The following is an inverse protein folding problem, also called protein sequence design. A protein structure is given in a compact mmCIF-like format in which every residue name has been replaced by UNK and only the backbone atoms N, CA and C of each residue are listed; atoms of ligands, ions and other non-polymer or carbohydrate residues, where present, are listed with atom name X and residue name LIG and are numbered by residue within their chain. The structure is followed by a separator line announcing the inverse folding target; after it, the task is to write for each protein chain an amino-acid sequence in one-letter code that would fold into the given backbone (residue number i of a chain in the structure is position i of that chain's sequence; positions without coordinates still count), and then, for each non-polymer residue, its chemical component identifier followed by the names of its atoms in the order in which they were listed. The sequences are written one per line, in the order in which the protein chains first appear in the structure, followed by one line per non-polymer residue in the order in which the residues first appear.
data_IF_000029015428
#
_entry.id   IF_000029015428
#
_cell.length_a   1.000
_cell.length_b   1.000
_cell.length_c   1.000
_cell.angle_alpha   90.00
_cell.angle_beta   90.00
_cell.angle_gamma   90.00
#
_symmetry.space_group_name_H-M   'P 1'
#
loop_
_entity.id
_entity.type
_entity.pdbx_description
1 polymer ?
#
# COMPACT_ATOMS: atom_id res chain seq x y z
N UNK A 1 -16.97 -25.56 57.85
CA UNK A 1 -17.63 -24.46 57.53
C UNK A 1 -16.62 -24.27 55.84
N UNK A 2 -17.20 -25.24 54.64
CA UNK A 2 -17.08 -25.43 53.30
C UNK A 2 -17.18 -23.89 52.71
N UNK A 3 -16.78 -23.20 51.79
CA UNK A 3 -16.95 -22.07 50.97
C UNK A 3 -17.57 -22.62 49.29
N UNK A 4 -18.63 -22.07 49.23
CA UNK A 4 -19.29 -22.91 47.65
C UNK A 4 -18.42 -22.24 46.06
N UNK A 5 -17.86 -23.14 45.34
CA UNK A 5 -17.61 -23.47 44.04
C UNK A 5 -18.57 -22.50 43.15
N UNK A 6 -18.52 -21.97 42.38
CA UNK A 6 -19.09 -21.23 41.26
C UNK A 6 -19.41 -22.77 40.60
N UNK A 7 -21.06 -23.04 40.42
CA UNK A 7 -21.29 -23.95 38.96
C UNK A 7 -21.30 -23.42 37.87
N UNK A 8 -20.70 -23.79 36.99
CA UNK A 8 -21.19 -23.22 35.24
C UNK A 8 -22.15 -24.13 35.18
N UNK A 9 -23.48 -23.54 35.08
CA UNK A 9 -24.82 -23.69 34.79
C UNK A 9 -24.57 -23.80 32.72
N UNK A 10 -24.35 -24.93 32.41
CA UNK A 10 -24.92 -24.96 31.28
C UNK A 10 -26.45 -24.90 30.95
N UNK A 11 -27.11 -24.42 30.51
CA UNK A 11 -28.15 -24.16 29.57
C UNK A 11 -28.57 -22.92 28.89
N UNK A 12 -28.95 -23.23 27.73
CA UNK A 12 -29.21 -21.99 26.55
C UNK A 12 -28.13 -21.43 25.78
N UNK A 13 -27.76 -21.85 24.64
CA UNK A 13 -26.56 -21.70 24.08
C UNK A 13 -26.96 -20.04 23.11
N UNK A 14 -27.04 -19.50 23.59
CA UNK A 14 -26.84 -17.90 23.65
C UNK A 14 -25.10 -17.59 24.30
N UNK A 15 -23.84 -17.57 22.95
CA UNK A 15 -22.83 -17.02 23.96
C UNK A 15 -23.31 -15.42 23.96
N UNK A 16 -23.06 -14.97 25.09
CA UNK A 16 -22.69 -12.96 25.21
C UNK A 16 -21.57 -13.48 24.93
N UNK A 17 -21.30 -12.59 23.37
CA UNK A 17 -20.20 -12.27 22.96
C UNK A 17 -19.94 -10.87 23.29
N UNK A 18 -19.26 -10.38 24.59
CA UNK A 18 -19.09 -9.18 25.19
C UNK A 18 -18.95 -8.18 24.14
N UNK A 19 -20.09 -7.40 24.46
CA UNK A 19 -20.31 -6.09 23.23
C UNK A 19 -19.11 -4.98 23.54
N UNK A 20 -18.63 -5.18 24.84
CA UNK A 20 -17.89 -4.22 25.21
C UNK A 20 -16.21 -4.19 24.61
N UNK A 21 -16.28 -5.15 23.87
CA UNK A 21 -15.02 -5.27 23.46
C UNK A 21 -15.29 -4.22 21.59
N UNK A 22 -16.29 -4.36 21.26
CA UNK A 22 -16.58 -4.30 19.65
C UNK A 22 -16.78 -2.61 19.75
N UNK A 23 -17.27 -1.74 21.19
CA UNK A 23 -17.54 -0.72 21.21
C UNK A 23 -16.18 0.04 21.87
N UNK A 24 -15.10 -0.64 22.45
CA UNK A 24 -13.40 -0.16 22.34
C UNK A 24 -12.89 0.01 21.21
N UNK A 25 -13.24 -0.86 19.88
CA UNK A 25 -12.34 -1.51 19.13
C UNK A 25 -13.24 -0.63 17.72
N UNK A 26 -14.54 -0.09 18.04
CA UNK A 26 -15.06 1.01 17.23
C UNK A 26 -14.33 2.50 17.75
N UNK A 27 -14.15 2.70 18.79
CA UNK A 27 -13.92 3.64 19.33
C UNK A 27 -12.24 4.11 19.24
N UNK A 28 -11.63 3.19 18.85
CA UNK A 28 -10.20 3.30 18.55
C UNK A 28 -9.85 3.69 17.55
N UNK A 29 -11.14 3.14 16.20
CA UNK A 29 -10.93 3.74 15.36
C UNK A 29 -11.64 5.26 14.63
N UNK A 30 -12.72 5.83 15.82
CA UNK A 30 -12.77 6.63 15.51
C UNK A 30 -11.53 7.69 16.25
N UNK A 31 -11.02 8.94 14.47
CA UNK A 31 -9.98 10.01 14.90
C UNK A 31 -8.69 9.57 14.57
N UNK A 32 -8.41 8.74 13.99
CA UNK A 32 -7.39 7.42 13.11
C UNK A 32 -7.56 8.34 11.69
N UNK A 33 -6.53 8.89 11.02
CA UNK A 33 -6.67 9.55 9.77
C UNK A 33 -6.37 8.45 8.82
N UNK A 34 -6.98 8.86 7.04
CA UNK A 34 -6.99 7.43 6.77
C UNK A 34 -5.65 6.78 6.36
N UNK A 35 -4.29 7.72 6.83
CA UNK A 35 -3.00 7.19 6.36
C UNK A 35 -2.57 6.29 7.71
N UNK A 36 -2.90 6.92 8.84
CA UNK A 36 -3.02 5.51 10.15
C UNK A 36 -4.01 4.19 9.49
N UNK A 37 -4.68 4.22 8.98
CA UNK A 37 -5.58 2.85 8.74
C UNK A 37 -5.26 2.61 7.53
N UNK A 38 -4.57 2.84 6.63
CA UNK A 38 -3.93 2.09 5.30
C UNK A 38 -2.44 1.64 6.13
N UNK A 39 -2.11 2.21 6.76
CA UNK A 39 -0.57 1.86 7.59
C UNK A 39 -0.99 0.64 8.42
N UNK A 40 -1.74 0.39 9.02
CA UNK A 40 -2.44 -0.13 10.18
C UNK A 40 -2.86 -2.11 8.97
N UNK A 41 -3.73 -1.12 8.40
CA UNK A 41 -4.10 -2.22 6.99
C UNK A 41 -2.58 -3.09 6.02
N UNK A 42 -1.44 -2.15 6.39
CA UNK A 42 -0.69 -2.87 5.53
C UNK A 42 -0.41 -2.91 3.74
N UNK A 43 -1.66 -1.50 3.89
CA UNK A 43 -1.29 -1.27 2.42
C UNK A 43 -0.29 -0.45 1.85
N UNK A 44 1.22 -0.39 1.51
CA UNK A 44 1.95 0.67 1.24
C UNK A 44 1.05 1.42 0.12
N UNK A 45 0.81 1.01 -0.97
CA UNK A 45 0.06 2.00 -2.48
C UNK A 45 -0.65 2.73 -1.47
N UNK A 46 -1.66 2.43 -0.81
CA UNK A 46 -2.73 3.33 -0.36
C UNK A 46 -1.86 3.96 0.34
N UNK A 47 -1.20 4.14 0.93
CA UNK A 47 -0.22 5.01 2.14
C UNK A 47 0.33 5.93 1.00
N UNK A 48 1.31 5.28 0.50
CA UNK A 48 2.08 5.86 -1.11
C UNK A 48 1.25 7.31 -1.18
N UNK A 49 -0.16 6.85 -2.06
CA UNK A 49 -0.94 7.54 -2.18
C UNK A 49 -1.73 8.56 -1.57
N UNK A 50 -2.00 8.62 -0.36
CA UNK A 50 -2.66 9.36 0.63
C UNK A 50 -1.38 10.68 0.89
N UNK A 51 -0.07 9.76 0.85
CA UNK A 51 1.27 10.87 1.11
C UNK A 51 1.18 11.89 -0.05
N UNK A 52 0.98 11.24 -1.47
CA UNK A 52 0.79 11.71 -2.63
C UNK A 52 0.25 13.28 -2.56
N UNK A 53 -0.82 12.55 -2.35
CA UNK A 53 -1.99 13.54 -2.01
C UNK A 53 -2.11 14.69 -1.23
N UNK A 54 -0.81 14.45 -0.08
CA UNK A 54 -0.56 15.43 0.97
C UNK A 54 -1.34 15.18 2.54
N UNK A 55 -1.12 13.77 2.79
CA UNK A 55 -1.77 13.49 4.24
C UNK A 55 -0.80 14.03 4.78
N UNK A 56 -0.68 14.34 5.99
CA UNK A 56 0.06 14.70 7.29
C UNK A 56 0.37 13.31 7.93
N UNK A 57 2.04 13.67 7.68
CA UNK A 57 2.87 11.92 7.73
C UNK A 57 2.48 11.90 9.60
N UNK A 58 2.46 13.77 10.44
CA UNK A 58 2.42 13.56 11.66
C UNK A 58 1.67 13.84 11.93
N UNK A 59 0.31 13.72 11.31
CA UNK A 59 -1.18 13.58 12.02
C UNK A 59 -1.01 12.85 13.23
N UNK A 60 -1.86 13.57 14.45
CA UNK A 60 -1.80 12.63 15.77
C UNK A 60 -3.50 12.18 15.80
N UNK A 61 -3.33 11.04 16.56
CA UNK A 61 -5.04 10.71 16.37
C UNK A 61 -5.59 11.48 18.01
N UNK A 62 -6.50 10.90 18.48
CA UNK A 62 -6.90 10.74 20.30
C UNK A 62 -6.06 10.86 20.64
N UNK A 63 -5.23 9.09 20.63
CA UNK A 63 -4.25 9.20 21.94
C UNK A 63 -2.74 9.29 21.29
N UNK A 64 -2.68 10.58 20.65
CA UNK A 64 -1.50 11.59 20.41
C UNK A 64 -0.55 10.47 19.60
N UNK A 65 -1.09 9.27 19.11
CA UNK A 65 -0.22 8.75 18.38
C UNK A 65 0.02 9.17 16.92
N UNK A 66 1.21 8.70 16.22
CA UNK A 66 1.16 9.14 14.34
C UNK A 66 1.36 7.91 14.21
N UNK A 67 1.10 7.90 12.65
CA UNK A 67 1.36 6.42 11.60
C UNK A 67 2.70 5.96 12.25
N UNK A 68 3.34 6.69 11.78
CA UNK A 68 5.02 5.73 12.70
C UNK A 68 4.46 5.47 13.90
N UNK A 69 4.33 5.68 14.83
CA UNK A 69 4.04 5.41 16.57
C UNK A 69 3.20 3.71 16.49
N UNK A 70 2.03 4.04 15.49
CA UNK A 70 0.86 2.99 15.68
C UNK A 70 1.41 1.64 15.12
N UNK A 71 3.16 1.42 14.64
CA UNK A 71 3.49 0.96 14.58
C UNK A 71 4.50 0.09 15.24
N UNK A 72 4.80 0.47 16.49
CA UNK A 72 5.27 0.34 17.39
C UNK A 72 4.32 -0.36 18.72
N UNK A 73 3.48 -1.30 18.47
CA UNK A 73 2.84 -2.41 19.22
C UNK A 73 3.55 -3.39 19.48
N UNK A 74 2.94 -3.95 20.55
CA UNK A 74 3.63 -5.60 20.50
C UNK A 74 2.98 -6.28 19.26
N UNK A 75 1.76 -6.53 19.06
CA UNK A 75 1.40 -6.87 17.92
C UNK A 75 1.65 -6.44 16.69
N UNK A 76 1.93 -4.90 16.53
CA UNK A 76 2.30 -4.57 14.42
C UNK A 76 3.82 -4.90 14.60
N UNK A 77 4.33 -5.44 15.50
CA UNK A 77 5.89 -6.05 15.04
C UNK A 77 5.58 -7.54 14.95
N UNK A 78 5.03 -8.07 15.70
CA UNK A 78 5.01 -10.01 15.54
C UNK A 78 4.16 -9.92 14.68
N UNK A 79 3.17 -9.03 13.72
CA UNK A 79 2.72 -9.23 12.57
C UNK A 79 3.75 -9.30 11.36
N UNK A 80 4.10 -10.04 10.70
CA UNK A 80 5.15 -10.67 9.60
C UNK A 80 4.99 -9.56 8.78
N UNK A 81 4.22 -8.25 8.75
CA UNK A 81 3.96 -7.58 7.52
C UNK A 81 5.52 -6.82 7.20
N UNK A 82 5.37 -6.18 6.01
CA UNK A 82 6.92 -5.32 5.85
C UNK A 82 6.52 -4.40 6.24
N UNK A 83 6.85 -4.19 7.83
CA UNK A 83 6.73 -2.94 8.68
C UNK A 83 7.92 -1.89 8.42
N UNK A 84 9.11 -2.83 8.00
CA UNK A 84 10.39 -1.87 7.95
C UNK A 84 9.76 -0.95 5.92
N UNK A 85 9.57 -1.59 5.63
CA UNK A 85 9.10 -0.12 4.37
C UNK A 85 8.13 0.66 4.58
N UNK A 86 6.95 -0.35 5.70
CA UNK A 86 6.16 1.36 5.85
C UNK A 86 7.00 2.60 6.59
N UNK A 87 7.72 1.99 7.82
CA UNK A 87 8.91 2.99 8.48
C UNK A 87 9.46 3.63 7.63
N UNK A 88 10.17 2.81 6.50
CA UNK A 88 10.86 3.85 5.68
C UNK A 88 10.38 4.89 4.64
N UNK A 89 9.04 4.38 3.95
CA UNK A 89 8.36 4.93 3.83
C UNK A 89 7.52 6.46 4.21
N UNK A 90 7.40 6.09 5.68
CA UNK A 90 6.72 7.59 6.36
C UNK A 90 7.84 8.43 6.72
N UNK A 91 9.29 7.58 7.21
CA UNK A 91 10.63 8.47 7.54
C UNK A 91 11.12 9.19 5.96
N UNK A 92 10.80 8.66 4.99
CA UNK A 92 11.00 9.15 3.39
C UNK A 92 10.15 10.72 3.34
N UNK A 93 9.02 10.70 3.45
CA UNK A 93 7.98 11.56 4.06
C UNK A 93 8.37 12.65 4.79
N UNK A 94 9.18 12.38 6.20
CA UNK A 94 9.54 13.39 6.54
C UNK A 94 8.93 13.26 7.71
N UNK A 95 8.57 11.66 8.72
CA UNK A 95 7.78 11.78 9.65
C UNK A 95 8.68 11.71 10.93
N UNK A 96 8.12 12.44 11.63
CA UNK A 96 9.23 12.87 13.06
C UNK A 96 9.21 11.48 14.01
N UNK A 97 9.89 11.35 14.52
CA UNK A 97 10.45 10.65 16.08
C UNK A 97 9.66 11.26 17.08
N UNK A 98 9.37 12.20 17.12
CA UNK A 98 9.17 13.45 18.28
C UNK A 98 7.75 13.64 18.65
N UNK A 99 7.56 13.02 19.65
CA UNK A 99 6.36 13.22 20.56
C UNK A 99 6.92 14.75 21.73
N UNK A 100 6.82 15.81 21.10
CA UNK A 100 6.78 17.01 22.11
C UNK A 100 6.43 16.77 23.49
N UNK A 101 5.97 15.59 23.88
CA UNK A 101 5.22 15.51 25.59
C UNK A 101 6.22 14.16 26.17
N UNK A 102 7.43 14.49 27.28
CA UNK A 102 7.82 14.04 28.00
C UNK A 102 6.99 12.78 28.49
N UNK A 103 5.57 12.75 28.27
CA UNK A 103 4.64 12.00 29.31
C UNK A 103 4.24 11.09 28.48
N UNK A 104 4.69 10.61 27.25
CA UNK A 104 4.20 9.93 26.57
C UNK A 104 5.04 8.39 26.13
N UNK A 105 5.95 8.19 26.63
CA UNK A 105 6.20 7.06 26.22
C UNK A 105 7.14 6.63 24.65
N UNK A 106 6.92 7.72 24.60
CA UNK A 106 6.86 7.60 22.40
C UNK A 106 7.87 8.65 22.33
N UNK A 107 9.45 7.77 22.77
CA UNK A 107 10.71 8.29 22.37
C UNK A 107 11.41 7.41 21.09
N UNK A 108 12.41 7.96 20.19
CA UNK A 108 13.10 7.04 19.54
C UNK A 108 13.90 6.31 19.96
N UNK A 109 13.87 6.43 21.65
CA UNK A 109 14.82 5.76 22.25
C UNK A 109 14.37 4.29 22.39
N UNK A 110 12.63 4.46 22.88
CA UNK A 110 11.80 3.69 22.99
C UNK A 110 11.19 2.81 21.88
N UNK A 111 11.31 3.56 20.79
CA UNK A 111 10.87 2.81 19.42
C UNK A 111 11.81 1.77 19.55
N UNK A 112 13.31 2.30 19.72
CA UNK A 112 14.85 1.41 19.26
C UNK A 112 14.70 0.41 19.71
N UNK A 113 14.23 0.45 21.37
CA UNK A 113 14.77 -0.60 22.78
C UNK A 113 13.33 -1.86 22.23
N UNK A 114 11.70 -1.01 21.57
CA UNK A 114 11.39 -2.17 21.63
C UNK A 114 11.54 -2.87 20.03
N UNK A 115 12.20 -2.18 19.15
CA UNK A 115 11.97 -3.41 18.04
C UNK A 115 13.47 -4.40 18.44
N UNK A 116 14.50 -4.12 19.23
CA UNK A 116 15.58 -4.87 19.54
C UNK A 116 14.50 -6.08 20.76
N UNK A 117 13.87 -5.72 21.29
CA UNK A 117 13.22 -6.89 22.28
C UNK A 117 12.31 -7.54 21.62
N UNK A 118 11.47 -6.92 20.77
CA UNK A 118 10.84 -7.99 19.34
C UNK A 118 12.16 -8.41 18.25
N UNK A 119 13.19 -8.68 18.08
CA UNK A 119 14.33 -9.28 17.33
C UNK A 119 14.41 -8.51 16.09
N UNK A 120 13.75 -6.67 16.23
CA UNK A 120 14.10 -6.66 15.09
C UNK A 120 15.27 -5.80 14.57
N UNK A 121 16.48 -6.38 14.95
CA UNK A 121 17.74 -5.43 14.91
C UNK A 121 17.74 -4.27 13.67
N UNK A 122 17.66 -4.30 12.15
CA UNK A 122 17.63 -3.95 11.68
C UNK A 122 17.19 -2.47 11.70
N UNK A 123 15.36 -2.74 12.11
CA UNK A 123 14.77 -1.50 11.94
C UNK A 123 15.32 -0.80 13.02
N UNK A 124 15.39 -1.54 14.47
CA UNK A 124 16.29 -0.66 15.51
C UNK A 124 17.39 0.23 14.94
N UNK A 125 18.68 -0.59 14.28
CA UNK A 125 19.11 0.41 13.51
C UNK A 125 19.26 1.88 12.53
N UNK A 126 18.11 1.33 11.97
CA UNK A 126 17.13 2.45 11.12
C UNK A 126 16.91 3.62 12.22
N UNK A 127 16.37 3.24 12.91
CA UNK A 127 15.68 4.07 14.15
C UNK A 127 16.69 4.89 14.73
N UNK A 128 17.72 4.20 15.12
CA UNK A 128 18.86 4.93 15.76
C UNK A 128 19.76 5.85 15.15
N UNK A 129 19.53 6.03 13.92
CA UNK A 129 20.47 6.87 13.02
C UNK A 129 19.90 8.79 12.99
N UNK A 130 19.62 9.37 12.61
CA UNK A 130 19.48 10.82 12.20
C UNK A 130 18.75 10.52 10.82
N UNK A 131 19.54 10.16 9.88
CA UNK A 131 19.20 9.67 8.41
C UNK A 131 18.35 8.66 8.02
N UNK A 132 18.56 7.59 8.70
CA UNK A 132 17.90 6.09 9.03
C UNK A 132 16.27 6.16 8.08
N UNK A 133 16.19 5.83 6.81
CA UNK A 133 15.08 5.53 6.48
C UNK A 133 14.92 7.03 5.16
N UNK A 134 15.35 7.96 5.62
CA UNK A 134 15.08 9.25 5.14
C UNK A 134 15.72 9.39 3.60
N UNK A 135 14.89 10.18 3.04
CA UNK A 135 15.19 10.86 1.62
C UNK A 135 16.35 12.19 1.84
N UNK A 136 17.37 11.81 1.20
CA UNK A 136 18.59 12.67 1.55
C UNK A 136 18.90 13.34 0.41
N UNK A 137 19.82 14.40 -0.34
CA UNK A 137 19.88 15.20 -1.35
C UNK A 137 21.61 14.98 -0.76
N UNK A 138 22.51 14.19 -1.99
CA UNK A 138 24.15 13.82 -1.97
C UNK A 138 24.92 15.89 -2.05
N UNK A 139 25.78 16.04 -1.13
CA UNK A 139 26.27 17.18 -1.13
C UNK A 139 27.65 17.35 -0.96
N UNK A 140 28.39 18.17 -1.44
CA UNK A 140 29.79 18.26 -0.89
C UNK A 140 30.62 17.00 -0.95
N UNK A 141 30.86 16.35 -2.52
CA UNK A 141 31.31 15.45 -2.84
C UNK A 141 32.54 15.95 -3.67
N UNK A 142 33.56 16.09 -3.33
CA UNK A 142 34.53 16.70 -4.63
C UNK A 142 35.33 15.53 -5.34
N UNK A 143 35.36 13.89 -5.13
CA UNK A 143 35.33 13.00 -5.77
C UNK A 143 34.92 12.94 -7.01
N UNK A 144 33.57 13.05 -6.88
CA UNK A 144 31.80 12.72 -7.88
C UNK A 144 31.32 13.83 -7.36
N UNK A 145 31.60 14.82 -8.24
CA UNK A 145 30.92 16.17 -8.46
C UNK A 145 29.44 15.91 -9.05
N UNK A 146 29.52 15.18 -9.80
CA UNK A 146 28.51 15.13 -10.58
C UNK A 146 27.19 13.91 -10.02
N UNK A 147 27.65 13.59 -8.54
CA UNK A 147 26.77 12.98 -7.76
C UNK A 147 25.67 13.66 -6.83
N UNK A 148 26.53 15.35 -6.67
CA UNK A 148 25.96 16.67 -5.58
C UNK A 148 24.80 16.95 -6.62
N UNK A 149 23.28 17.30 -5.90
CA UNK A 149 22.27 17.11 -5.88
C UNK A 149 21.40 16.38 -6.38
N UNK A 150 21.72 15.24 -6.44
CA UNK A 150 20.66 14.00 -6.31
C UNK A 150 20.56 13.28 -5.27
N UNK A 151 19.05 13.00 -5.53
CA UNK A 151 18.25 12.71 -3.78
C UNK A 151 18.82 10.87 -4.08
N UNK A 152 18.34 10.51 -2.83
CA UNK A 152 18.84 8.69 -2.31
C UNK A 152 18.05 8.77 -1.43
N UNK A 153 17.99 7.43 -0.78
CA UNK A 153 17.62 6.99 0.69
C UNK A 153 18.75 6.50 1.31
N UNK A 154 19.04 7.10 2.52
CA UNK A 154 19.94 6.26 3.49
C UNK A 154 19.30 4.91 4.38
N UNK A 155 19.30 3.99 3.49
CA UNK A 155 19.10 2.64 3.61
C UNK A 155 19.68 1.89 4.88
N UNK A 156 20.99 2.48 5.26
CA UNK A 156 21.37 1.64 6.21
C UNK A 156 22.59 2.56 7.49
N UNK A 157 22.51 2.49 8.35
CA UNK A 157 23.71 3.32 9.20
C UNK A 157 24.45 2.24 9.81
N UNK A 158 25.97 2.66 9.02
CA UNK A 158 27.51 2.04 9.71
C UNK A 158 28.10 2.78 10.98
N UNK A 159 27.87 2.58 11.99
CA UNK A 159 28.23 3.04 12.81
C UNK A 159 29.62 2.86 13.56
N UNK A 160 30.52 2.04 12.58
CA UNK A 160 32.05 1.98 13.12
C UNK A 160 32.77 2.88 11.95
N UNK A 161 32.06 3.26 10.68
CA UNK A 161 32.77 4.34 9.89
C UNK A 161 32.00 5.66 9.74
N UNK A 162 30.95 5.89 10.50
CA UNK A 162 29.91 6.76 10.96
C UNK A 162 29.56 7.77 9.49
N UNK A 163 29.60 6.28 8.65
CA UNK A 163 28.87 6.54 7.06
C UNK A 163 27.80 5.93 7.33
N UNK A 164 26.70 6.18 5.92
CA UNK A 164 25.21 5.68 5.25
C UNK A 164 25.11 5.34 4.17
N UNK A 165 24.82 3.42 4.35
CA UNK A 165 24.63 3.22 2.74
C UNK A 165 22.97 3.49 2.23
N UNK A 166 23.36 4.44 1.12
CA UNK A 166 22.46 5.11 0.75
C UNK A 166 22.26 4.10 -1.18
N UNK A 167 20.65 4.08 -1.18
CA UNK A 167 20.49 4.24 -2.43
C UNK A 167 20.04 5.33 -3.21
N UNK A 168 20.69 5.48 -4.55
CA UNK A 168 20.22 6.62 -5.49
C UNK A 168 18.43 6.43 -5.95
N UNK A 169 18.35 7.26 -6.34
CA UNK A 169 16.53 7.01 -7.09
C UNK A 169 16.90 7.61 -8.54
N UNK A 170 17.39 6.60 -9.37
CA UNK A 170 17.48 6.32 -10.85
C UNK A 170 16.97 5.51 -11.04
N UNK A 171 16.18 5.07 -12.70
CA UNK A 171 15.56 4.51 -13.03
C UNK A 171 16.03 3.08 -13.12
N UNK A 172 18.06 3.27 -13.90
CA UNK A 172 18.44 2.46 -14.54
C UNK A 172 19.33 1.45 -13.64
N UNK A 173 19.06 1.89 -12.61
CA UNK A 173 20.20 1.21 -12.12
C UNK A 173 20.06 1.66 -10.07
N UNK A 174 19.49 0.26 -9.59
CA UNK A 174 19.76 0.53 -7.97
C UNK A 174 21.38 1.08 -7.51
N UNK A 175 21.95 1.99 -7.75
CA UNK A 175 23.35 2.63 -7.52
C UNK A 175 23.61 2.71 -5.80
N UNK A 176 24.42 1.93 -5.00
CA UNK A 176 24.33 2.13 -3.55
C UNK A 176 25.33 2.60 -3.51
N UNK A 177 25.78 3.34 -2.90
CA UNK A 177 26.80 4.11 -2.44
C UNK A 177 27.01 4.11 -0.86
N UNK A 178 28.46 4.64 -0.16
CA UNK A 178 28.66 4.71 1.20
C UNK A 178 29.38 6.24 1.40
N UNK A 179 28.22 7.01 1.80
CA UNK A 179 28.67 8.44 2.48
C UNK A 179 28.73 9.02 3.86
N UNK A 180 29.56 9.83 4.01
CA UNK A 180 29.82 10.21 5.30
C UNK A 180 28.64 11.07 5.64
N UNK A 181 28.06 11.41 7.09
CA UNK A 181 27.44 12.27 7.39
C UNK A 181 27.49 13.83 6.70
N UNK A 182 28.65 14.21 6.00
CA UNK A 182 28.24 15.58 5.94
C UNK A 182 28.41 15.77 4.08
N UNK A 183 27.95 14.50 3.80
CA UNK A 183 28.13 14.78 2.06
C UNK A 183 26.35 14.17 2.28
N UNK A 184 25.29 13.93 2.95
CA UNK A 184 24.17 14.10 3.28
C UNK A 184 23.32 15.32 3.91
N UNK A 185 22.23 15.73 3.04
CA UNK A 185 21.18 16.98 3.31
C UNK A 185 20.44 16.30 3.50
N UNK A 186 19.85 16.26 4.97
CA UNK A 186 17.62 15.72 5.03
C UNK A 186 16.91 16.24 3.93
N UNK A 187 16.74 15.89 3.05
CA UNK A 187 15.51 16.05 1.45
C UNK A 187 14.19 15.04 2.04
N UNK A 188 12.89 15.75 2.25
CA UNK A 188 12.12 14.64 2.80
C UNK A 188 10.90 14.91 1.03
N UNK A 189 10.44 13.68 0.84
CA UNK A 189 9.05 13.91 -0.09
C UNK A 189 8.19 14.70 0.36
N UNK A 190 8.12 15.05 -0.53
CA UNK A 190 6.83 16.50 -0.67
C UNK A 190 5.72 16.01 -1.71
N UNK A 191 4.19 16.75 -1.82
CA UNK A 191 3.58 16.62 -2.84
C UNK A 191 4.12 17.43 -3.98
N UNK A 192 5.31 17.78 -4.35
CA UNK A 192 6.16 18.26 -5.26
C UNK A 192 7.26 17.98 -5.87
N UNK A 193 7.50 17.01 -4.67
CA UNK A 193 8.84 16.05 -5.00
C UNK A 193 8.76 14.67 -4.28
N UNK A 194 8.04 14.29 -5.18
CA UNK A 194 7.87 12.69 -4.47
C UNK A 194 8.84 11.78 -4.43
N UNK A 195 9.82 12.29 -5.59
CA UNK A 195 10.90 10.69 -6.41
C UNK A 195 10.50 9.76 -7.24
N UNK A 196 9.26 9.71 -7.01
CA UNK A 196 8.28 8.56 -7.95
C UNK A 196 7.04 9.11 -8.13
N UNK A 197 5.95 8.77 -9.20
CA UNK A 197 4.45 9.01 -8.73
C UNK A 197 3.52 7.72 -9.28
N UNK A 198 2.75 7.56 -8.61
CA UNK A 198 1.80 6.55 -8.41
C UNK A 198 0.37 6.94 -9.02
N UNK A 199 -0.20 6.29 -9.84
CA UNK A 199 -1.36 6.17 -10.63
C UNK A 199 -2.24 5.24 -10.17
N UNK A 200 -3.53 5.48 -9.97
CA UNK A 200 -4.85 4.52 -9.64
C UNK A 200 -5.77 4.55 -10.90
N UNK A 201 -5.57 3.79 -12.33
CA UNK A 201 -6.12 3.90 -13.41
C UNK A 201 -7.01 2.39 -13.82
N UNK A 202 -7.97 2.60 -13.80
CA UNK A 202 -8.76 1.07 -14.31
C UNK A 202 -8.34 -0.08 -13.09
N UNK A 203 -8.62 -0.08 -11.98
CA UNK A 203 -8.33 -0.79 -10.75
C UNK A 203 -7.01 -0.93 -10.81
N UNK A 204 -5.85 -1.07 -11.37
CA UNK A 204 -4.66 -0.92 -11.77
C UNK A 204 -3.51 -0.13 -10.87
N UNK A 205 -2.78 0.05 -9.94
CA UNK A 205 -1.64 0.71 -9.77
C UNK A 205 -0.80 0.83 -10.61
N UNK A 206 -0.21 1.75 -11.32
CA UNK A 206 0.81 2.36 -12.27
C UNK A 206 1.73 2.91 -11.33
N UNK A 207 3.40 2.78 -11.32
CA UNK A 207 4.54 3.53 -10.64
C UNK A 207 5.04 4.31 -12.04
N UNK A 208 5.09 5.55 -12.03
CA UNK A 208 6.24 6.36 -12.93
C UNK A 208 7.18 6.65 -12.13
N UNK A 209 8.67 5.91 -12.73
CA UNK A 209 9.94 6.12 -11.93
C UNK A 209 10.64 7.36 -12.64
N UNK A 210 10.97 8.22 -12.32
CA UNK A 210 11.56 9.36 -13.22
C UNK A 210 13.61 9.07 -13.16
N UNK A 211 13.81 9.37 -13.97
CA UNK A 211 15.84 9.39 -13.66
C UNK A 211 16.02 10.74 -13.04
N UNK A 212 15.44 12.06 -12.76
CA UNK A 212 15.77 12.80 -12.75
C UNK A 212 14.49 13.55 -11.37
N UNK A 213 14.83 14.85 -10.55
CA UNK A 213 13.27 15.37 -9.66
C UNK A 213 13.01 16.25 -10.45
N UNK A 214 13.54 16.81 -11.52
CA UNK A 214 13.08 17.94 -12.36
C UNK A 214 12.11 16.93 -13.51
N UNK A 215 12.58 15.78 -13.48
CA UNK A 215 11.11 15.51 -14.55
C UNK A 215 9.69 14.74 -14.06
N UNK A 216 10.39 14.62 -12.38
CA UNK A 216 8.89 13.89 -11.78
C UNK A 216 8.10 15.45 -11.41
N UNK A 217 8.64 16.51 -11.57
CA UNK A 217 8.21 17.77 -11.33
C UNK A 217 7.41 18.52 -12.52
N UNK A 218 7.69 17.93 -13.61
CA UNK A 218 7.61 18.39 -14.93
C UNK A 218 6.33 17.44 -15.14
N UNK A 219 6.18 16.02 -15.04
CA UNK A 219 5.12 15.46 -15.16
C UNK A 219 4.16 15.69 -14.61
N UNK A 220 4.44 15.50 -12.48
CA UNK A 220 3.17 16.27 -11.95
C UNK A 220 2.59 17.71 -12.54
N UNK A 221 3.63 18.73 -13.20
CA UNK A 221 3.07 20.30 -13.56
C UNK A 221 2.10 19.63 -15.17
N UNK A 222 2.05 18.17 -15.61
CA UNK A 222 1.27 18.48 -16.88
C UNK A 222 -0.15 17.45 -16.18
N UNK A 223 0.21 16.96 -15.54
CA UNK A 223 -1.09 16.33 -14.74
C UNK A 223 -2.15 17.57 -13.96
N UNK A 224 -1.48 18.79 -13.33
CA UNK A 224 -2.24 19.79 -13.07
C UNK A 224 -2.81 20.66 -13.89
N UNK A 225 -2.15 20.63 -15.05
CA UNK A 225 -2.16 21.62 -16.34
C UNK A 225 -3.54 21.55 -16.99
N UNK A 226 -4.27 20.02 -16.61
CA UNK A 226 -5.06 19.67 -17.87
C UNK A 226 -4.58 19.47 -19.28
N UNK A 227 -3.55 18.68 -19.32
CA UNK A 227 -4.08 17.45 -20.65
C UNK A 227 -5.65 17.50 -20.22
N UNK A 228 -5.88 18.33 -21.15
CA UNK A 228 -6.91 18.18 -21.99
C UNK A 228 -7.19 16.52 -22.44
N UNK A 229 -8.07 15.36 -21.72
CA UNK A 229 -7.95 14.36 -22.86
C UNK A 229 -8.37 15.07 -23.92
N UNK A 230 -7.57 14.18 -25.40
CA UNK A 230 -8.61 14.58 -26.62
C UNK A 230 -9.61 14.72 -26.45
N UNK A 231 -10.54 15.58 -26.35
CA UNK A 231 -11.88 16.23 -26.31
C UNK A 231 -12.25 15.01 -27.81
N UNK A 232 -12.86 13.79 -27.45
CA UNK A 232 -13.65 13.18 -28.82
C UNK A 232 -14.69 14.19 -29.00
N UNK A 233 -13.95 15.09 -29.79
CA UNK A 233 -14.83 15.64 -30.57
C UNK A 233 -15.55 15.17 -31.30
N UNK A 234 -16.74 15.49 -31.51
CA UNK A 234 -18.08 14.58 -32.39
C UNK A 234 -17.79 14.58 -33.94
N UNK A 235 -17.13 14.50 -34.21
CA UNK A 235 -16.04 13.80 -35.54
C UNK A 235 -14.95 13.12 -35.38
N UNK A 236 -14.24 12.79 -34.39
CA UNK A 236 -13.85 11.74 -34.01
C UNK A 236 -14.98 10.61 -33.53
N UNK A 237 -15.78 10.94 -32.70
CA UNK A 237 -16.92 9.51 -33.23
C UNK A 237 -17.75 9.24 -33.91
N UNK A 238 -18.29 10.49 -34.80
CA UNK A 238 -18.89 10.13 -36.47
C UNK A 238 -18.25 9.40 -37.10
N UNK A 239 -16.63 9.23 -36.92
CA UNK A 239 -15.84 8.68 -37.78
C UNK A 239 -15.86 7.52 -37.42
N UNK A 240 -15.61 7.09 -36.06
CA UNK A 240 -15.16 5.80 -35.66
C UNK A 240 -17.00 5.14 -35.78
N UNK A 241 -18.10 5.58 -35.71
CA UNK A 241 -19.15 5.18 -35.89
C UNK A 241 -19.56 5.31 -37.40
N UNK A 242 -19.23 5.90 -38.01
CA UNK A 242 -19.31 5.18 -39.55
C UNK A 242 -18.44 4.08 -40.11
N UNK A 243 -17.43 3.80 -39.33
CA UNK A 243 -16.11 2.73 -39.37
C UNK A 243 -17.06 1.29 -38.68
N UNK A 244 -17.62 1.77 -38.13
CA UNK A 244 -18.83 0.59 -37.33
C UNK A 244 -19.84 0.19 -38.29
N UNK A 245 -19.87 0.94 -39.08
CA UNK A 245 -21.34 0.82 -39.66
C UNK A 245 -20.90 0.08 -41.04
N UNK A 246 -19.88 0.59 -41.54
CA UNK A 246 -19.09 0.09 -42.76
C UNK A 246 -18.54 -1.46 -42.51
N UNK A 247 -17.99 -1.56 -41.48
CA UNK A 247 -17.88 -2.72 -40.95
C UNK A 247 -19.06 -3.88 -41.01
N UNK A 248 -20.40 -3.40 -40.40
CA UNK A 248 -21.39 -4.11 -40.18
C UNK A 248 -21.84 -4.48 -41.70
N UNK A 249 -21.83 -3.60 -42.73
CA UNK A 249 -22.69 -3.60 -43.80
C UNK A 249 -21.48 -4.58 -45.00
N UNK A 250 -19.97 -4.90 -44.58
CA UNK A 250 -19.65 -5.92 -44.93
C UNK A 250 -19.85 -6.94 -44.24
N UNK A 251 -20.07 -7.28 -43.42
CA UNK A 251 -20.36 -8.45 -43.03
C UNK A 251 -21.69 -9.43 -42.90
N UNK A 252 -22.38 -8.30 -43.63
CA UNK A 252 -24.13 -8.73 -44.30
C UNK A 252 -25.12 -9.20 -43.32
N UNK A 253 -25.46 -8.52 -42.59
CA UNK A 253 -26.21 -8.94 -41.56
C UNK A 253 -27.06 -7.64 -41.60
N UNK A 254 -27.75 -7.43 -42.89
CA UNK A 254 -29.33 -6.62 -43.08
C UNK A 254 -30.16 -7.27 -42.52
N UNK A 255 -30.52 -6.89 -41.28
CA UNK A 255 -31.58 -7.45 -40.74
C UNK A 255 -32.82 -7.61 -41.61
N UNK A 256 -33.38 -8.58 -41.35
CA UNK A 256 -34.60 -9.33 -42.53
C UNK A 256 -35.40 -9.47 -40.88
N UNK A 257 -36.13 -9.10 -40.62
CA UNK A 257 -37.75 -8.83 -40.44
C UNK A 257 -38.82 -8.89 -41.07
N UNK A 258 -38.94 -10.56 -41.40
CA UNK A 258 -40.85 -10.64 -41.74
C UNK A 258 -41.12 -12.25 -41.55
N UNK A 259 -41.78 -12.67 -40.69
CA UNK A 259 -43.25 -13.79 -41.04
C UNK A 259 -43.22 -14.94 -41.36
N UNK A 260 -43.28 -15.97 -40.33
CA UNK A 260 -44.74 -16.47 -40.62
C UNK A 260 -44.11 -18.47 -40.48
N UNK A 261 -44.75 -19.19 -39.60
CA UNK A 261 -45.64 -20.14 -39.76
C UNK A 261 -45.24 -21.64 -39.38
N UNK A 262 -45.42 -22.35 -38.61
CA UNK A 262 -45.79 -23.21 -38.23
C UNK A 262 -45.36 -24.80 -38.85
N UNK A 263 -45.29 -25.72 -37.66
CA UNK A 263 -45.28 -27.26 -38.08
C UNK A 263 -43.73 -27.90 -37.64
N UNK A 264 -43.55 -28.50 -36.12
CA UNK A 264 -44.29 -29.41 -35.93
C UNK A 264 -44.01 -30.40 -35.60
N UNK A 265 -43.98 -30.91 -33.84
CA UNK A 265 -43.98 -32.06 -33.15
C UNK A 265 -43.28 -33.48 -32.99
N UNK A 266 -42.98 -33.20 -31.91
CA UNK A 266 -42.29 -34.62 -31.20
C UNK A 266 -41.26 -35.12 -31.81
N UNK A 267 -40.35 -36.43 -30.96
CA UNK A 267 -40.20 -37.37 -30.11
C UNK A 267 -38.93 -37.31 -29.09
N UNK A 268 -39.43 -37.79 -28.25
CA UNK A 268 -38.35 -38.75 -26.82
C UNK A 268 -37.36 -38.76 -26.90
N UNK A 269 -36.61 -38.67 -25.53
CA UNK A 269 -35.83 -39.13 -24.40
C UNK A 269 -34.46 -40.28 -24.83
N UNK A 270 -33.83 -40.58 -24.33
CA UNK A 270 -33.28 -40.60 -22.73
C UNK A 270 -32.09 -40.62 -22.06
N UNK A 271 -31.80 -40.45 -20.61
CA UNK A 271 -30.86 -40.65 -20.04
C UNK A 271 -29.28 -40.37 -19.47
N UNK A 272 -29.11 -39.76 -19.18
CA UNK A 272 -28.57 -39.81 -17.73
C UNK A 272 -27.06 -40.70 -17.69
N UNK A 273 -26.06 -40.75 -17.41
CA UNK A 273 -24.96 -41.49 -16.23
C UNK A 273 -23.85 -40.07 -16.28
N UNK A 274 -23.38 -39.31 -15.07
CA UNK A 274 -22.70 -39.72 -13.81
C UNK A 274 -21.44 -40.13 -13.42
N UNK A 275 -20.43 -39.25 -12.74
CA UNK A 275 -19.71 -39.23 -12.07
C UNK A 275 -18.02 -39.78 -11.99
N UNK A 276 -16.85 -39.15 -11.31
CA UNK A 276 -16.18 -39.07 -10.54
C UNK A 276 -14.64 -39.48 -11.70
N UNK A 277 -13.50 -39.12 -10.98
CA UNK A 277 -13.02 -39.01 -9.82
C UNK A 277 -11.38 -38.47 -10.19
N UNK A 278 -11.03 -37.27 -8.70
CA UNK A 278 -9.66 -36.81 -8.91
C UNK A 278 -8.05 -38.51 -8.33
N UNK A 279 -7.40 -38.27 -9.04
CA UNK A 279 -6.11 -38.17 -7.71
C UNK A 279 -4.77 -38.08 -8.56
N UNK A 280 -4.06 -37.11 -8.02
CA UNK A 280 -2.73 -36.93 -7.62
C UNK A 280 -1.63 -37.66 -7.73
N UNK A 281 -0.30 -37.18 -8.00
CA UNK A 281 0.76 -36.60 -7.33
C UNK A 281 2.21 -36.39 -7.47
N UNK A 282 2.90 -36.14 -7.12
CA UNK A 282 4.45 -35.68 -7.32
C UNK A 282 5.26 -35.38 -8.51
N UNK A 283 6.77 -34.35 -8.52
CA UNK A 283 6.86 -33.97 -7.65
C UNK A 283 8.16 -32.95 -8.09
N UNK A 284 8.61 -31.75 -7.84
CA UNK A 284 9.86 -30.77 -7.60
C UNK A 284 10.70 -30.87 -8.93
N UNK A 285 11.53 -29.16 -8.69
CA UNK A 285 12.03 -28.83 -7.70
C UNK A 285 12.17 -26.91 -8.04
N UNK A 286 11.90 -25.82 -7.25
CA UNK A 286 12.53 -24.26 -7.68
C UNK A 286 11.66 -23.87 -6.71
N UNK A 287 12.50 -23.07 -6.03
CA UNK A 287 12.67 -21.90 -5.14
C UNK A 287 12.01 -20.43 -6.02
N UNK A 288 10.85 -20.01 -5.28
CA UNK A 288 9.81 -18.78 -5.76
C UNK A 288 9.44 -18.45 -4.12
N UNK A 289 10.30 -17.50 -3.49
CA UNK A 289 9.17 -16.88 -2.32
C UNK A 289 7.88 -15.91 -3.48
N UNK A 290 6.45 -16.51 -3.00
CA UNK A 290 5.40 -16.25 -3.58
C UNK A 290 4.65 -15.95 -1.82
N UNK A 291 4.82 -14.29 -2.15
CA UNK A 291 3.41 -13.71 -0.95
C UNK A 291 2.38 -14.42 -1.44
N UNK A 292 1.60 -15.17 -0.51
CA UNK A 292 0.28 -15.74 -0.38
C UNK A 292 -0.20 -14.78 0.29
N UNK A 293 -1.09 -14.25 -0.40
CA UNK A 293 -2.55 -13.07 0.49
C UNK A 293 -3.00 -14.77 1.44
N UNK A 294 -3.11 -14.30 2.24
CA UNK A 294 -4.19 -15.62 3.31
C UNK A 294 -5.52 -14.28 3.54
N UNK A 295 -6.12 -14.89 2.62
CA UNK A 295 -7.92 -14.59 3.14
C UNK A 295 -8.02 -14.92 4.95
N UNK A 296 -8.04 -13.76 5.79
CA UNK A 296 -7.99 -14.12 7.03
C UNK A 296 -8.75 -13.10 7.37
N UNK A 297 -10.75 -12.86 8.11
CA UNK A 297 -11.18 -11.93 8.57
C UNK A 297 -11.48 -10.10 8.30
N UNK A 298 -10.42 -10.07 7.30
CA UNK A 298 -10.24 -8.35 6.70
C UNK A 298 -11.13 -8.41 5.74
N UNK A 299 -11.26 -9.49 5.05
CA UNK A 299 -11.94 -9.23 3.44
C UNK A 299 -13.63 -9.08 3.93
N UNK A 300 -14.01 -9.68 5.00
CA UNK A 300 -15.34 -9.33 5.59
C UNK A 300 -15.91 -8.02 6.17
N UNK A 301 -14.30 -7.28 6.45
CA UNK A 301 -14.97 -6.31 8.05
C UNK A 301 -14.55 -5.10 6.02
N UNK A 302 -13.74 -5.34 5.34
CA UNK A 302 -13.33 -4.13 4.41
C UNK A 302 -14.48 -3.95 3.15
N UNK A 303 -15.36 -5.17 3.15
CA UNK A 303 -16.50 -4.90 2.32
C UNK A 303 -17.57 -4.52 3.43
N UNK A 304 -17.37 -3.91 4.45
CA UNK A 304 -18.47 -3.36 5.36
C UNK A 304 -18.22 -1.91 5.04
N UNK A 305 -17.22 -1.54 4.95
CA UNK A 305 -16.67 0.15 5.34
C UNK A 305 -16.28 0.61 3.59
N UNK A 306 -16.42 0.15 2.64
CA UNK A 306 -16.55 0.42 0.84
C UNK A 306 -17.59 -0.19 0.06
N UNK A 307 -18.96 0.30 0.74
CA UNK A 307 -19.59 -0.49 -0.21
C UNK A 307 -19.87 1.30 -1.07
N UNK A 308 -18.82 1.08 -2.15
CA UNK A 308 -19.24 1.66 -3.44
C UNK A 308 -20.49 1.20 -4.08
N UNK A 309 -21.89 1.94 -4.33
CA UNK A 309 -22.86 1.89 -5.42
C UNK A 309 -21.84 1.54 -6.31
N UNK A 310 -22.72 0.56 -7.40
CA UNK A 310 -22.14 0.26 -8.75
C UNK A 310 -23.36 1.70 -9.61
N UNK A 311 -22.53 2.07 -10.04
CA UNK A 311 -23.21 3.64 -11.45
C UNK A 311 -23.31 2.39 -12.38
#
# INVERSE_FOLDING_TARGET
MMTPHPRRVLMNGVTVLDDNNDKQAVMMWMGMSELMVANMAGNLTLMSLLLQLGANVDLRAIQRATAIGTMFTHEALMMSGCIKKRVRLLLSWGSSFISHHEDSGCSRENYTSFARACGQHELANLLKSNLGGRRCEVVNISSRPELNGKTCVADEYLPASNQYKVTLEKKKSKQVLVLGLDNLKRRDRTPQDYGYYIEFKNGRTIRHDFDSGEECKAFVAGLNKGESQPVVTEEAEARAEQAAAELLAELGLDDSSNNDATIGDKVKKTKKKKAGKKSKKKLMPGFATVCHETGSRRDKFFALLFHVPSL
#
